data_IF_300878149925
#
_entry.id   IF_300878149925
#
_cell.length_a   1.000
_cell.length_b   1.000
_cell.length_c   1.000
_cell.angle_alpha   90.00
_cell.angle_beta   90.00
_cell.angle_gamma   90.00
#
_symmetry.space_group_name_H-M   'P 1'
#
loop_
_entity.id
_entity.type
_entity.pdbx_description
1 polymer ?
#
# COMPACT_ATOMS: atom_id res chain seq x y z
N UNK A 1 33.23 -1.48 27.59
CA UNK A 1 31.88 -2.63 27.92
C UNK A 1 30.43 -2.28 28.26
N UNK A 2 30.09 -0.97 29.15
CA UNK A 2 28.78 -0.94 29.60
C UNK A 2 27.57 -0.76 28.38
N UNK A 3 28.02 0.14 26.92
CA UNK A 3 27.40 -0.30 25.97
C UNK A 3 27.03 -1.16 25.30
N UNK A 4 27.68 -2.24 25.36
CA UNK A 4 27.20 -3.78 25.31
C UNK A 4 25.91 -4.28 26.00
N UNK A 5 26.30 -4.30 27.26
CA UNK A 5 25.62 -4.87 28.12
C UNK A 5 24.21 -4.04 28.36
N UNK A 6 24.47 -2.45 27.89
CA UNK A 6 22.61 -2.17 28.03
C UNK A 6 22.23 -2.40 26.83
N UNK A 7 22.76 -2.81 25.54
CA UNK A 7 22.16 -2.70 24.20
C UNK A 7 21.81 -4.25 24.64
N UNK A 8 22.48 -5.43 25.17
CA UNK A 8 21.97 -6.78 25.32
C UNK A 8 20.74 -6.63 26.86
N UNK A 9 20.87 -6.04 27.60
CA UNK A 9 19.79 -6.33 28.75
C UNK A 9 18.53 -5.59 27.82
N UNK A 10 18.47 -4.44 27.18
CA UNK A 10 17.48 -3.71 26.13
C UNK A 10 16.65 -4.93 25.07
N UNK A 11 17.83 -5.21 24.51
CA UNK A 11 17.28 -6.78 23.41
C UNK A 11 16.80 -7.46 24.08
N UNK A 12 16.87 -7.57 25.38
CA UNK A 12 16.10 -9.18 26.21
C UNK A 12 14.96 -8.72 26.17
N UNK A 13 14.94 -7.21 26.69
CA UNK A 13 13.19 -7.23 27.32
C UNK A 13 12.20 -7.58 25.87
N UNK A 14 12.60 -6.97 24.80
CA UNK A 14 11.39 -7.23 23.28
C UNK A 14 11.56 -8.63 23.04
N UNK A 15 12.12 -10.07 23.65
CA UNK A 15 12.17 -11.12 23.56
C UNK A 15 10.53 -11.57 23.52
N UNK A 16 10.13 -12.13 22.62
CA UNK A 16 8.63 -12.64 23.33
C UNK A 16 8.72 -14.33 24.10
N UNK A 17 7.52 -14.23 24.61
CA UNK A 17 7.12 -15.12 25.34
C UNK A 17 7.70 -16.69 24.89
N UNK A 18 7.56 -16.72 24.10
CA UNK A 18 7.97 -18.41 23.07
C UNK A 18 9.61 -18.30 22.39
N UNK A 19 10.38 -17.29 23.05
CA UNK A 19 11.48 -16.99 22.59
C UNK A 19 12.23 -16.54 21.06
N UNK A 20 10.96 -15.92 20.59
CA UNK A 20 11.84 -14.90 18.94
C UNK A 20 11.76 -13.72 19.28
N UNK A 21 12.12 -12.82 18.29
CA UNK A 21 12.27 -11.28 18.49
C UNK A 21 10.99 -11.12 16.99
N UNK A 22 10.51 -10.55 17.48
CA UNK A 22 9.52 -9.36 16.54
C UNK A 22 10.31 -8.48 16.29
N UNK A 23 9.97 -7.96 14.92
CA UNK A 23 10.49 -6.85 14.17
C UNK A 23 9.35 -6.26 12.51
N UNK A 24 9.35 -5.28 12.39
CA UNK A 24 8.74 -4.48 11.82
C UNK A 24 9.76 -5.15 9.93
N UNK A 25 9.38 -5.93 9.43
CA UNK A 25 9.46 -6.66 7.83
C UNK A 25 9.17 -5.94 6.65
N UNK A 26 8.77 -4.66 6.68
CA UNK A 26 8.13 -3.81 5.85
C UNK A 26 8.96 -3.18 4.68
N UNK A 27 9.06 -2.51 4.02
CA UNK A 27 9.49 -1.64 3.13
C UNK A 27 8.81 -1.68 1.54
N UNK A 28 8.85 -2.86 0.79
CA UNK A 28 8.25 -3.03 -0.11
C UNK A 28 6.96 -2.22 -0.68
N UNK A 29 6.74 -1.63 -1.45
CA UNK A 29 5.45 -0.66 -1.27
C UNK A 29 4.47 -1.21 -2.44
N UNK A 30 4.30 -2.63 -2.89
CA UNK A 30 3.84 -3.05 -3.83
C UNK A 30 3.22 -4.35 -3.29
N UNK A 31 3.50 -4.80 -2.09
CA UNK A 31 2.95 -6.09 -1.26
C UNK A 31 1.34 -5.93 -1.21
N UNK A 32 1.13 -4.65 -0.43
CA UNK A 32 -0.24 -4.15 0.64
C UNK A 32 -0.85 -3.88 -0.62
N UNK A 33 -0.62 -3.13 -1.67
CA UNK A 33 -1.90 -2.77 -2.87
C UNK A 33 -2.22 -4.20 -3.67
N UNK A 34 -1.65 -5.11 -3.87
CA UNK A 34 -1.80 -6.77 -4.45
C UNK A 34 -2.67 -6.95 -3.24
N UNK A 35 -2.53 -7.12 -2.05
CA UNK A 35 -3.38 -7.51 -1.11
C UNK A 35 -5.31 -7.14 -1.10
N UNK A 36 -4.94 -5.30 -1.11
CA UNK A 36 -6.21 -4.70 -0.49
C UNK A 36 -7.08 -4.83 -2.32
N UNK A 37 -6.25 -5.50 -3.60
CA UNK A 37 -6.96 -5.53 -4.49
C UNK A 37 -7.89 -7.39 -4.98
N UNK A 38 -6.49 -7.80 -4.42
CA UNK A 38 -7.78 -9.26 -4.14
C UNK A 38 -8.38 -9.13 -3.21
N UNK A 39 -8.08 -8.40 -1.69
CA UNK A 39 -9.44 -8.70 -1.24
C UNK A 39 -10.63 -7.86 -2.01
N UNK A 40 -10.64 -6.89 -2.22
CA UNK A 40 -11.97 -6.07 -3.37
C UNK A 40 -12.27 -7.11 -4.06
N UNK A 41 -11.71 -7.99 -5.04
CA UNK A 41 -12.45 -8.45 -6.11
C UNK A 41 -12.71 -9.45 -5.26
N UNK A 42 -12.11 -10.03 -4.40
CA UNK A 42 -12.95 -11.26 -4.09
C UNK A 42 -14.15 -11.00 -3.15
N UNK A 43 -14.01 -9.89 -2.87
CA UNK A 43 -15.10 -9.41 -1.91
C UNK A 43 -15.32 -9.73 -0.32
N UNK A 44 -13.81 -9.76 0.08
CA UNK A 44 -13.41 -10.47 1.32
C UNK A 44 -12.69 -9.23 2.28
N UNK A 45 -12.79 -7.75 1.17
CA UNK A 45 -12.26 -6.81 2.12
C UNK A 45 -12.54 -6.69 3.49
N UNK A 46 -13.82 -6.52 4.08
CA UNK A 46 -14.32 -5.61 4.73
C UNK A 46 -14.55 -7.04 5.81
N UNK A 47 -14.43 -8.39 5.19
CA UNK A 47 -14.28 -9.72 6.23
C UNK A 47 -13.03 -9.68 6.87
N UNK A 48 -12.11 -9.58 6.15
CA UNK A 48 -10.59 -9.58 6.30
C UNK A 48 -9.76 -9.07 7.05
N UNK A 49 -10.34 -7.02 6.58
CA UNK A 49 -9.57 -5.87 6.99
C UNK A 49 -10.64 -5.67 8.00
N UNK A 50 -10.93 -5.17 9.26
CA UNK A 50 -11.60 -4.69 10.04
C UNK A 50 -11.33 -2.92 9.60
N UNK A 51 -12.25 -2.15 10.09
CA UNK A 51 -12.02 -0.39 9.78
C UNK A 51 -10.78 0.03 10.63
N UNK A 52 -10.17 -0.30 11.23
CA UNK A 52 -8.73 -0.41 12.27
C UNK A 52 -7.54 -0.28 11.28
N UNK A 53 -7.84 -1.63 10.40
CA UNK A 53 -6.96 -2.37 9.54
C UNK A 53 -6.90 -1.26 8.69
N UNK A 54 -7.81 -1.00 7.76
CA UNK A 54 -8.10 -0.14 6.37
C UNK A 54 -7.37 1.38 7.23
N UNK A 55 -8.31 1.76 8.67
CA UNK A 55 -7.16 3.21 8.56
C UNK A 55 -6.50 3.83 9.01
N UNK A 56 -5.55 2.28 9.61
CA UNK A 56 -3.87 2.18 9.55
C UNK A 56 -3.26 1.54 7.92
N UNK A 57 -3.56 1.23 7.31
CA UNK A 57 -3.38 0.84 5.97
C UNK A 57 -3.03 2.77 5.44
N UNK A 58 -4.04 3.20 5.49
CA UNK A 58 -4.44 4.52 4.48
C UNK A 58 -3.44 5.73 5.77
N UNK A 59 -3.04 5.24 6.62
CA UNK A 59 -2.21 6.12 7.20
C UNK A 59 -0.60 5.50 7.38
N UNK A 60 -0.25 4.26 6.81
CA UNK A 60 1.12 3.19 6.70
C UNK A 60 0.83 3.90 4.81
N UNK A 61 -0.06 4.50 4.16
CA UNK A 61 0.31 4.73 2.60
C UNK A 61 0.34 6.69 2.83
N UNK A 62 -0.29 7.05 3.31
CA UNK A 62 0.21 8.62 3.41
C UNK A 62 1.34 8.44 4.29
N UNK A 63 1.92 8.21 5.15
CA UNK A 63 3.35 8.48 5.80
C UNK A 63 4.14 8.64 5.05
N UNK A 64 4.45 7.24 3.92
CA UNK A 64 5.68 7.04 2.88
C UNK A 64 5.53 7.68 1.66
N UNK A 65 4.02 8.51 1.14
CA UNK A 65 4.02 9.31 0.03
C UNK A 65 5.69 10.14 0.10
N UNK A 66 5.96 10.29 -0.79
CA UNK A 66 6.79 11.53 -1.53
C UNK A 66 6.38 12.95 -1.56
N UNK A 67 7.41 13.62 -1.45
CA UNK A 67 6.98 15.28 -1.29
C UNK A 67 6.01 15.71 -2.65
N UNK A 68 6.20 15.23 -4.07
CA UNK A 68 6.08 14.86 -5.36
C UNK A 68 4.65 14.49 -5.73
N UNK A 69 3.94 13.52 -4.66
CA UNK A 69 2.71 12.70 -4.90
C UNK A 69 2.89 11.51 -5.00
N UNK A 70 4.11 10.63 -5.49
CA UNK A 70 4.36 9.65 -5.78
C UNK A 70 4.90 8.66 -4.90
N UNK A 71 4.89 7.34 -4.84
CA UNK A 71 5.46 6.34 -4.16
C UNK A 71 6.52 5.63 -4.65
N UNK A 72 7.57 5.17 -4.45
CA UNK A 72 8.28 4.26 -4.96
C UNK A 72 8.12 3.14 -4.89
N UNK A 73 9.52 1.99 -5.38
CA UNK A 73 9.10 0.56 -5.39
C UNK A 73 9.23 0.32 -3.77
N UNK A 74 9.73 0.96 -2.70
CA UNK A 74 9.88 0.48 -1.55
C UNK A 74 9.69 1.89 -0.75
N UNK A 75 9.85 2.01 0.46
CA UNK A 75 9.76 3.08 1.33
C UNK A 75 11.02 4.19 1.08
N UNK A 76 11.81 4.22 1.39
CA UNK A 76 12.99 4.64 0.88
C UNK A 76 12.97 5.39 -0.31
N UNK A 77 12.25 4.78 -1.84
CA UNK A 77 12.51 4.83 -3.15
C UNK A 77 11.95 6.15 -3.83
N UNK A 78 12.76 6.86 -4.56
CA UNK A 78 11.98 8.14 -5.22
C UNK A 78 10.79 7.24 -6.05
N UNK A 79 10.10 8.11 -6.27
CA UNK A 79 8.18 8.25 -7.13
C UNK A 79 9.02 7.01 -8.47
N UNK A 80 7.88 6.02 -8.37
CA UNK A 80 7.69 5.39 -9.31
C UNK A 80 6.32 5.14 -10.00
N UNK A 81 6.28 4.96 -11.45
CA UNK A 81 4.94 4.92 -11.52
C UNK A 81 4.31 3.87 -11.17
N UNK A 82 4.54 2.74 -11.05
CA UNK A 82 4.53 1.26 -10.38
C UNK A 82 3.82 1.43 -8.88
N UNK A 83 4.80 2.17 -8.32
CA UNK A 83 4.83 2.25 -6.74
C UNK A 83 3.72 3.19 -6.93
N UNK A 84 3.20 4.76 -7.02
CA UNK A 84 2.19 5.61 -7.73
C UNK A 84 1.26 4.86 -7.98
N UNK A 85 0.94 4.20 -8.64
CA UNK A 85 -0.53 3.82 -9.73
C UNK A 85 -0.93 2.42 -8.55
N UNK A 86 -0.29 1.53 -7.92
CA UNK A 86 -0.32 0.78 -6.99
C UNK A 86 -1.25 1.15 -6.11
N UNK A 87 -0.37 1.98 -5.23
CA UNK A 87 -0.83 2.61 -3.86
C UNK A 87 -2.27 3.74 -4.26
N UNK A 88 -2.49 4.32 -5.52
CA UNK A 88 -3.22 5.66 -5.50
C UNK A 88 -4.49 4.79 -5.84
N UNK A 89 -4.62 3.01 -6.43
CA UNK A 89 -5.94 2.08 -6.53
C UNK A 89 -5.75 1.47 -5.41
N UNK A 90 -5.10 1.25 -4.24
CA UNK A 90 -5.52 0.59 -3.35
C UNK A 90 -5.90 1.92 -2.29
N UNK A 91 -5.50 2.98 -2.14
CA UNK A 91 -6.48 4.04 -1.19
C UNK A 91 -7.69 4.69 -1.58
N UNK A 92 -7.85 4.38 -3.44
CA UNK A 92 -9.37 4.26 -3.33
C UNK A 92 -10.27 3.50 -3.70
N UNK A 93 -9.92 2.55 -3.22
CA UNK A 93 -10.36 1.09 -2.92
C UNK A 93 -10.88 0.29 -1.56
N UNK A 94 -9.93 1.26 -0.85
CA UNK A 94 -10.19 1.36 0.81
C UNK A 94 -11.06 2.74 0.84
N UNK A 95 -11.57 3.58 0.11
CA UNK A 95 -12.63 4.49 -0.08
C UNK A 95 -12.13 5.84 0.04
N UNK A 96 -10.83 6.19 -0.27
CA UNK A 96 -10.48 7.43 -0.09
C UNK A 96 -11.02 7.91 -0.94
N UNK A 97 -11.73 9.21 -0.95
CA UNK A 97 -12.11 9.91 -1.90
C UNK A 97 -11.25 10.32 -3.45
N UNK A 98 -11.80 10.56 -4.40
CA UNK A 98 -10.82 11.33 -5.15
C UNK A 98 -10.48 12.79 -4.90
N UNK A 99 -10.59 13.39 -3.84
CA UNK A 99 -10.13 14.39 -3.57
C UNK A 99 -9.79 14.46 -1.59
N UNK A 100 -9.81 12.60 -1.51
CA UNK A 100 -9.48 12.52 -0.43
C UNK A 100 -8.48 12.79 0.36
N UNK A 101 -7.40 12.34 1.49
CA UNK A 101 -6.07 12.72 1.73
C UNK A 101 -5.33 14.01 1.91
N UNK A 102 -6.25 15.17 1.75
CA UNK A 102 -5.59 16.47 2.06
C UNK A 102 -4.87 16.72 0.50
N UNK A 103 -5.36 16.56 -0.66
CA UNK A 103 -4.98 16.20 -1.73
C UNK A 103 -3.66 15.85 -2.27
N UNK A 104 -3.25 15.16 -1.45
CA UNK A 104 -2.36 13.50 -1.62
C UNK A 104 -2.48 12.60 -2.68
N UNK A 105 -3.87 12.33 -2.79
CA UNK A 105 -4.74 11.49 -4.30
C UNK A 105 -4.98 12.16 -5.26
N UNK A 106 -5.14 13.48 -5.33
CA UNK A 106 -4.72 14.69 -6.38
C UNK A 106 -3.17 14.97 -6.99
N UNK A 107 -2.23 15.15 -5.89
CA UNK A 107 -0.61 14.81 -6.66
C UNK A 107 -0.87 13.56 -7.37
N UNK A 108 -0.98 12.47 -7.01
CA UNK A 108 -0.38 11.02 -7.45
C UNK A 108 -1.14 10.90 -8.99
N UNK A 109 -2.64 11.79 -9.37
CA UNK A 109 -3.52 11.68 -10.61
C UNK A 109 -2.17 12.60 -11.57
N UNK A 110 -1.47 13.58 -11.06
CA UNK A 110 -1.21 14.61 -11.85
C UNK A 110 0.09 13.32 -12.75
N UNK A 111 0.74 12.49 -12.01
CA UNK A 111 1.66 11.74 -12.54
C UNK A 111 1.17 10.98 -13.78
N UNK A 112 0.86 12.00 -14.41
CA UNK A 112 -0.29 10.82 -15.63
C UNK A 112 0.80 10.53 -17.17
N UNK A 113 1.87 11.11 -17.04
CA UNK A 113 2.55 11.45 -18.82
C UNK A 113 3.40 9.86 -18.54
N UNK A 114 3.43 8.90 -17.90
CA UNK A 114 4.44 7.89 -17.79
C UNK A 114 3.57 6.53 -17.96
N UNK A 115 2.35 6.51 -17.53
CA UNK A 115 1.15 5.17 -17.87
C UNK A 115 1.12 4.17 -18.60
N UNK A 116 2.03 4.31 -19.61
CA UNK A 116 1.90 3.28 -20.92
C UNK A 116 2.39 2.20 -20.78
N UNK A 117 2.96 1.68 -19.24
CA UNK A 117 3.28 0.04 -19.11
C UNK A 117 2.35 -0.30 -17.97
N UNK A 118 0.88 0.07 -18.25
CA UNK A 118 -0.37 -0.85 -17.78
C UNK A 118 -0.34 -1.76 -18.12
N UNK A 119 0.35 -1.97 -19.90
CA UNK A 119 -0.56 -3.14 -20.10
C UNK A 119 0.00 -4.33 -20.33
N UNK A 120 0.94 -4.82 -19.09
CA UNK A 120 1.26 -6.01 -18.77
C UNK A 120 0.60 -6.82 -18.47
N UNK A 121 -0.29 -6.77 -17.08
CA UNK A 121 -1.22 -7.38 -16.34
C UNK A 121 -2.57 -7.11 -17.21
N UNK A 122 -2.93 -5.70 -17.57
CA UNK A 122 -3.33 -5.35 -18.49
C UNK A 122 -4.05 -6.60 -19.56
N UNK A 123 -2.80 -6.98 -19.89
CA UNK A 123 -2.53 -8.21 -21.36
C UNK A 123 -3.43 -9.27 -21.35
N UNK A 124 -2.32 -9.52 -19.76
CA UNK A 124 -3.53 -11.08 -19.44
C UNK A 124 -4.75 -11.16 -18.79
N UNK A 125 -5.33 -10.07 -18.55
CA UNK A 125 -7.03 -9.86 -18.22
C UNK A 125 -7.40 -9.77 -19.01
N UNK A 126 -6.96 -8.71 -20.25
CA UNK A 126 -7.52 -8.40 -21.89
C UNK A 126 -7.70 -9.73 -22.30
N UNK A 127 -6.57 -11.01 -22.53
CA UNK A 127 -6.87 -12.05 -22.79
C UNK A 127 -7.69 -12.90 -22.41
N UNK A 128 -7.93 -12.52 -21.30
CA UNK A 128 -8.95 -13.38 -20.48
C UNK A 128 -9.98 -13.07 -20.12
N UNK A 129 -10.79 -11.46 -20.82
CA UNK A 129 -11.90 -11.01 -20.80
C UNK A 129 -12.76 -10.79 -19.48
N UNK A 130 -11.82 -10.82 -18.06
CA UNK A 130 -12.40 -10.31 -17.09
C UNK A 130 -13.03 -9.52 -16.33
N UNK A 131 -13.73 -9.43 -16.40
CA UNK A 131 -14.79 -8.02 -15.87
C UNK A 131 -15.10 -8.12 -14.71
N UNK A 132 -14.34 -7.57 -13.41
CA UNK A 132 -15.01 -7.37 -12.09
C UNK A 132 -15.99 -6.91 -12.57
N UNK A 133 -17.53 -6.85 -10.95
CA UNK A 133 -18.34 -6.05 -10.80
C UNK A 133 -18.02 -4.62 -10.96
N UNK A 134 -18.79 -4.15 -11.62
CA UNK A 134 -18.49 -2.55 -11.54
C UNK A 134 -19.37 -1.95 -10.68
N UNK A 135 -18.70 -1.27 -9.57
CA UNK A 135 -18.98 -0.21 -8.07
C UNK A 135 -18.84 1.25 -8.73
N UNK A 136 -19.70 2.17 -8.33
CA UNK A 136 -19.50 3.41 -8.20
C UNK A 136 -18.32 3.97 -8.31
N UNK A 137 -17.45 3.19 -7.25
CA UNK A 137 -15.84 3.24 -7.42
C UNK A 137 -15.29 3.64 -8.52
N UNK A 138 -15.68 2.70 -9.48
CA UNK A 138 -14.70 2.45 -10.87
C UNK A 138 -15.30 3.31 -11.85
N UNK A 139 -16.44 4.02 -11.43
CA UNK A 139 -17.01 5.36 -12.68
C UNK A 139 -16.63 6.26 -12.06
N UNK A 140 -15.96 6.56 -10.79
CA UNK A 140 -15.72 7.87 -10.53
C UNK A 140 -14.56 8.20 -10.08
#
# INVERSE_FOLDING_TARGET
MTTLHSALDFYSTIQADDGHWLGDYGGPMFLLPGLVITLYVTGALNTVLSKEHQYEICRYLYNHQNRDGGWGLHIEGPSTMFGTVLNYVSLRLLGEGAEGGEGAIEKARRMWCHCRMVYLPMSFLYGKKFVGPITPTILS
#
